data_IF_801338534461
#
_entry.id   IF_801338534461
#
_cell.length_a   1.000
_cell.length_b   1.000
_cell.length_c   1.000
_cell.angle_alpha   90.00
_cell.angle_beta   90.00
_cell.angle_gamma   90.00
#
_symmetry.space_group_name_H-M   'P 1'
#
loop_
_entity.id
_entity.type
_entity.pdbx_description
1 polymer ?
#
# COMPACT_ATOMS: atom_id res chain seq x y z
N UNK A 1 18.72 -4.25 -17.12
CA UNK A 1 17.39 -4.38 -15.74
C UNK A 1 16.18 -3.37 -16.36
N UNK A 2 15.09 -4.19 -15.74
CA UNK A 2 13.88 -3.43 -16.39
C UNK A 2 12.47 -4.08 -15.71
N UNK A 3 11.68 -3.14 -15.45
CA UNK A 3 10.09 -3.44 -15.00
C UNK A 3 9.57 -4.21 -15.78
N UNK A 4 8.90 -5.70 -15.68
CA UNK A 4 8.63 -6.47 -16.10
C UNK A 4 6.81 -6.52 -15.49
N UNK A 5 6.77 -6.61 -14.57
CA UNK A 5 5.27 -6.85 -14.12
C UNK A 5 5.03 -5.55 -12.90
N UNK A 6 3.51 -4.72 -12.61
CA UNK A 6 3.34 -4.25 -11.43
C UNK A 6 2.36 -4.76 -10.99
N UNK A 7 1.90 -5.17 -9.35
CA UNK A 7 1.60 -5.68 -9.02
C UNK A 7 0.47 -4.72 -7.85
N UNK A 8 -0.52 -4.05 -8.41
CA UNK A 8 -1.11 -3.47 -6.97
C UNK A 8 -2.20 -4.14 -6.04
N UNK A 9 -2.00 -3.86 -4.74
CA UNK A 9 -3.05 -4.07 -4.26
C UNK A 9 -3.53 -3.40 -3.14
N UNK A 10 -4.98 -3.01 -2.81
CA UNK A 10 -5.62 -2.05 -1.90
C UNK A 10 -5.66 -0.98 -2.25
N UNK A 11 -5.51 -0.35 -3.32
CA UNK A 11 -5.35 0.96 -3.99
C UNK A 11 -6.28 1.60 -4.49
N UNK A 12 -7.32 2.49 -4.21
CA UNK A 12 -8.71 2.88 -5.15
C UNK A 12 -9.06 1.91 -5.44
N UNK A 13 -9.28 1.84 -6.72
CA UNK A 13 -10.17 0.90 -7.44
C UNK A 13 -9.46 -0.21 -7.70
N UNK A 14 -8.14 -0.50 -7.46
CA UNK A 14 -7.65 -1.48 -7.86
C UNK A 14 -7.22 -2.08 -6.69
N UNK A 15 -8.32 -3.16 -6.21
CA UNK A 15 -8.25 -4.12 -5.47
C UNK A 15 -7.06 -4.93 -5.42
N UNK A 16 -6.99 -5.50 -6.39
CA UNK A 16 -5.89 -6.78 -6.87
C UNK A 16 -5.68 -6.42 -8.09
N UNK A 17 -4.85 -5.88 -8.93
CA UNK A 17 -4.04 -6.29 -9.97
C UNK A 17 -3.38 -6.17 -10.27
N UNK A 18 -2.44 -7.17 -12.07
CA UNK A 18 -1.61 -7.57 -12.21
C UNK A 18 -1.25 -6.86 -13.19
N UNK A 19 -0.42 -6.30 -14.23
CA UNK A 19 0.35 -5.45 -15.35
C UNK A 19 1.39 -6.41 -15.57
N UNK A 20 1.52 -6.82 -16.79
CA UNK A 20 3.08 -7.00 -17.35
C UNK A 20 3.38 -5.70 -18.64
N UNK A 21 4.36 -5.04 -18.14
CA UNK A 21 5.17 -4.05 -19.25
C UNK A 21 5.97 -4.55 -20.13
N UNK A 22 5.93 -4.42 -21.38
CA UNK A 22 6.19 -4.37 -22.98
C UNK A 22 7.87 -3.85 -22.57
N UNK A 23 9.20 -4.47 -23.07
CA UNK A 23 10.28 -3.93 -22.95
C UNK A 23 10.37 -2.50 -23.56
N UNK A 24 9.83 -2.23 -24.34
CA UNK A 24 9.82 -0.11 -24.94
C UNK A 24 9.11 0.10 -24.36
N UNK A 25 7.11 -0.01 -24.83
CA UNK A 25 6.29 0.63 -24.33
C UNK A 25 5.23 0.33 -24.22
N UNK A 26 4.47 0.45 -22.71
CA UNK A 26 2.84 -0.28 -22.60
C UNK A 26 2.27 0.91 -22.68
N UNK A 27 0.77 0.35 -23.72
CA UNK A 27 0.24 1.14 -23.45
C UNK A 27 -1.38 0.88 -22.78
N UNK A 28 -1.76 1.52 -22.08
CA UNK A 28 -3.10 0.91 -21.17
C UNK A 28 -4.37 1.43 -21.89
N UNK A 29 -5.58 0.85 -21.73
CA UNK A 29 -6.38 1.25 -22.50
C UNK A 29 -7.53 0.88 -21.79
N UNK A 30 -8.64 1.50 -21.44
CA UNK A 30 -9.85 0.82 -20.78
C UNK A 30 -10.61 1.90 -20.54
N UNK A 31 -12.13 1.98 -20.32
CA UNK A 31 -13.10 3.02 -19.99
C UNK A 31 -13.15 3.92 -19.24
N UNK A 32 -13.71 4.82 -18.89
CA UNK A 32 -13.41 5.89 -18.28
C UNK A 32 -13.79 5.52 -16.73
N UNK A 33 -12.87 5.69 -15.56
CA UNK A 33 -13.10 5.64 -14.27
C UNK A 33 -12.55 3.85 -14.10
N UNK A 34 -11.88 3.25 -14.83
CA UNK A 34 -11.06 2.21 -14.88
C UNK A 34 -9.98 1.75 -14.29
N UNK A 35 -9.70 2.63 -13.68
CA UNK A 35 -8.51 2.80 -12.22
C UNK A 35 -7.13 2.81 -13.41
N UNK A 36 -7.04 3.69 -14.48
CA UNK A 36 -5.64 3.90 -15.35
C UNK A 36 -4.74 4.96 -14.65
N UNK A 37 -5.33 6.08 -14.55
CA UNK A 37 -5.20 7.18 -13.74
C UNK A 37 -4.51 7.00 -12.06
N UNK A 38 -5.34 5.84 -11.47
CA UNK A 38 -5.00 5.23 -10.28
C UNK A 38 -3.31 4.75 -10.30
N UNK A 39 -3.63 3.64 -11.39
CA UNK A 39 -2.42 2.88 -11.64
C UNK A 39 -1.12 3.88 -11.72
N UNK A 40 -1.13 4.99 -12.49
CA UNK A 40 -0.25 5.81 -12.84
C UNK A 40 0.53 6.38 -11.04
N UNK A 41 -0.89 7.35 -10.56
CA UNK A 41 -0.51 7.76 -9.78
C UNK A 41 -0.06 7.05 -8.30
N UNK A 42 -0.26 5.46 -8.07
CA UNK A 42 0.27 4.99 -7.44
C UNK A 42 2.21 4.96 -7.16
N UNK A 43 2.75 5.34 -8.57
CA UNK A 43 3.82 5.22 -8.19
C UNK A 43 4.43 6.77 -7.70
N UNK A 44 3.48 7.64 -8.03
CA UNK A 44 3.76 9.07 -7.51
C UNK A 44 3.10 8.46 -6.18
N UNK A 45 2.59 8.37 -5.58
CA UNK A 45 2.44 8.24 -4.29
C UNK A 45 3.26 7.49 -3.12
N UNK A 46 4.22 6.25 -4.04
CA UNK A 46 5.27 5.49 -3.41
C UNK A 46 7.03 5.83 -3.57
N UNK A 47 6.70 6.40 -4.83
CA UNK A 47 8.25 6.94 -5.28
C UNK A 47 8.55 8.39 -5.81
N UNK A 48 7.49 9.50 -5.24
CA UNK A 48 7.94 10.84 -5.59
C UNK A 48 8.68 11.71 -4.60
N UNK A 49 9.20 12.86 -5.47
CA UNK A 49 10.61 13.38 -4.74
C UNK A 49 9.77 13.75 -3.38
N UNK A 50 8.73 13.85 -2.85
CA UNK A 50 7.86 14.38 -1.65
C UNK A 50 8.18 13.59 -0.64
N UNK A 51 8.21 11.60 -1.31
CA UNK A 51 7.92 11.56 -0.04
C UNK A 51 6.85 10.24 0.20
N UNK A 52 6.38 9.40 0.63
CA UNK A 52 5.11 8.80 0.62
C UNK A 52 3.72 9.54 0.95
N UNK A 53 2.76 9.18 0.32
CA UNK A 53 1.68 10.67 0.22
C UNK A 53 0.80 9.57 -0.26
N UNK A 54 0.10 9.19 1.12
CA UNK A 54 -1.46 8.39 1.26
C UNK A 54 -2.34 9.32 1.99
N UNK A 55 -3.70 9.22 1.65
CA UNK A 55 -4.77 10.03 2.53
C UNK A 55 -5.91 8.63 2.62
N UNK A 56 -5.85 8.89 3.11
CA UNK A 56 -7.78 7.76 3.39
C UNK A 56 -8.40 7.58 1.86
N UNK A 57 -8.55 8.17 1.47
CA UNK A 57 -9.59 8.07 0.00
C UNK A 57 -8.72 7.42 -0.95
N UNK A 58 -7.14 6.91 -0.79
CA UNK A 58 -6.45 6.10 -1.08
C UNK A 58 -6.60 4.70 -1.43
N UNK A 59 -7.06 4.48 -0.19
CA UNK A 59 -7.47 3.01 0.52
C UNK A 59 -8.68 2.92 -0.54
N UNK A 60 -8.91 1.55 -0.67
CA UNK A 60 -9.42 0.67 -1.46
C UNK A 60 -11.20 0.82 -0.33
N UNK A 61 -12.47 0.50 -0.85
CA UNK A 61 -13.49 0.64 -0.35
C UNK A 61 -13.39 -0.57 1.14
N UNK A 62 -13.27 -1.61 0.14
CA UNK A 62 -12.87 -2.98 1.12
C UNK A 62 -11.61 -2.53 2.17
N UNK A 63 -10.83 -1.52 1.69
CA UNK A 63 -9.65 -1.63 2.76
C UNK A 63 -10.13 -0.78 4.09
N UNK A 64 -11.01 -0.12 3.46
CA UNK A 64 -11.38 1.01 4.57
C UNK A 64 -12.52 0.83 5.65
N UNK A 65 -13.28 -0.79 5.42
CA UNK A 65 -14.08 -1.66 6.52
C UNK A 65 -12.59 -2.30 7.24
N UNK A 66 -11.41 -2.60 6.85
CA UNK A 66 -10.47 -3.09 7.83
C UNK A 66 -10.41 -1.99 9.00
N UNK A 67 -9.90 -0.73 8.78
CA UNK A 67 -9.83 0.44 10.11
C UNK A 67 -10.98 0.21 11.14
N UNK A 68 -12.41 -0.15 10.60
CA UNK A 68 -13.35 -0.32 11.68
C UNK A 68 -13.25 -1.84 12.48
N UNK A 69 -12.97 -2.67 11.64
CA UNK A 69 -12.87 -4.47 12.09
C UNK A 69 -11.35 -3.76 13.42
N UNK A 70 -10.15 -3.23 13.01
CA UNK A 70 -9.61 -2.86 13.60
C UNK A 70 -9.82 -2.12 15.18
N UNK A 71 -10.53 -1.42 14.71
CA UNK A 71 -11.02 -1.04 15.95
C UNK A 71 -12.02 -1.48 17.28
N UNK A 72 -12.98 -2.16 16.20
CA UNK A 72 -13.82 -3.13 16.79
C UNK A 72 -12.79 -4.09 18.05
N UNK A 73 -11.77 -4.89 17.04
CA UNK A 73 -10.68 -5.88 18.41
C UNK A 73 -10.35 -5.08 19.03
N UNK A 74 -9.80 -3.55 19.13
CA UNK A 74 -9.30 -3.06 20.06
C UNK A 74 -10.32 -2.73 21.49
N UNK A 75 -11.95 -2.29 20.84
CA UNK A 75 -12.80 -2.34 21.78
C UNK A 75 -13.36 -3.84 22.81
N UNK A 76 -12.95 -4.68 21.69
CA UNK A 76 -12.72 -6.26 22.45
C UNK A 76 -11.67 -6.92 23.04
N UNK A 77 -10.83 -5.85 23.49
CA UNK A 77 -9.52 -6.32 24.26
C UNK A 77 -8.52 -7.08 23.52
N UNK A 78 -8.69 -6.76 22.29
CA UNK A 78 -7.79 -7.75 21.70
C UNK A 78 -6.14 -7.62 21.59
N UNK A 79 -5.56 -8.52 21.40
CA UNK A 79 -3.66 -8.46 21.21
C UNK A 79 -3.17 -7.23 20.24
N UNK A 80 -2.39 -6.67 20.62
CA UNK A 80 -1.94 -5.67 19.31
C UNK A 80 -1.70 -5.76 17.94
N UNK A 81 -1.35 -7.29 18.32
CA UNK A 81 -0.67 -8.13 16.85
C UNK A 81 -2.06 -8.52 15.84
N UNK A 82 -3.13 -8.65 16.75
CA UNK A 82 -4.27 -9.06 15.90
C UNK A 82 -4.96 -7.98 15.48
N UNK A 83 -4.67 -6.40 16.66
CA UNK A 83 -5.16 -4.95 15.56
C UNK A 83 -4.41 -4.54 14.28
N UNK A 84 -3.38 -5.11 14.78
CA UNK A 84 -2.06 -4.69 13.99
C UNK A 84 -2.68 -5.35 12.43
N UNK A 85 -2.58 -6.67 12.56
CA UNK A 85 -3.15 -7.75 11.10
C UNK A 85 -4.04 -7.66 10.83
N UNK A 86 -5.18 -6.89 11.27
CA UNK A 86 -6.58 -6.36 10.92
C UNK A 86 -6.28 -5.47 9.92
N UNK A 87 -5.15 -4.19 10.32
CA UNK A 87 -5.24 -2.52 9.51
C UNK A 87 -4.96 -2.61 8.23
N UNK A 88 -5.35 -2.38 7.33
CA UNK A 88 -5.42 -2.00 6.06
C UNK A 88 -4.01 -1.86 5.29
N UNK A 89 -3.48 -2.79 4.35
CA UNK A 89 -1.82 -2.54 3.51
C UNK A 89 -2.51 -1.59 1.81
N UNK A 90 -1.82 -0.52 1.77
CA UNK A 90 -1.40 -0.82 0.11
C UNK A 90 -0.20 -1.29 -0.46
N UNK A 91 -0.43 -2.08 -1.19
CA UNK A 91 1.06 -2.32 -1.82
C UNK A 91 1.43 -2.67 -2.92
N UNK A 92 2.67 -2.19 -3.04
CA UNK A 92 2.68 -1.95 -4.72
C UNK A 92 4.23 -2.85 -4.92
N UNK A 93 3.93 -3.93 -5.55
CA UNK A 93 5.52 -4.71 -5.97
C UNK A 93 5.82 -5.05 -7.63
N UNK A 94 6.74 -4.72 -7.41
CA UNK A 94 7.42 -4.37 -8.94
C UNK A 94 8.47 -5.70 -8.95
N UNK A 95 8.07 -6.42 -9.97
CA UNK A 95 9.03 -7.38 -10.54
C UNK A 95 9.84 -7.28 -11.52
N UNK A 96 11.36 -7.06 -11.10
CA UNK A 96 12.26 -6.94 -11.70
C UNK A 96 12.63 -7.83 -12.86
N UNK A 97 12.79 -8.01 -14.30
CA UNK A 97 13.98 -8.51 -14.65
C UNK A 97 15.05 -8.42 -15.16
N UNK A 98 16.54 -8.72 -14.51
CA UNK A 98 17.61 -8.40 -14.21
C UNK A 98 18.40 -9.46 -15.50
N UNK A 99 20.25 -8.95 -16.07
CA UNK A 99 20.68 -10.01 -16.80
C UNK A 99 21.44 -10.48 -15.74
N UNK A 100 21.75 -11.76 -15.52
CA UNK A 100 22.56 -12.35 -14.54
C UNK A 100 23.80 -12.61 -14.85
N UNK A 101 23.87 -11.99 -16.33
CA UNK A 101 25.61 -12.07 -16.64
C UNK A 101 26.13 -10.83 -16.07
N UNK A 102 25.44 -9.42 -16.08
CA UNK A 102 25.51 -8.32 -15.56
C UNK A 102 26.45 -7.80 -14.61
N UNK A 103 28.01 -7.32 -14.62
CA UNK A 103 28.73 -7.19 -13.79
C UNK A 103 28.44 -6.53 -11.99
N UNK A 104 27.14 -6.02 -11.97
CA UNK A 104 26.72 -5.48 -10.62
C UNK A 104 25.59 -5.56 -11.27
N UNK A 105 24.49 -6.23 -10.07
CA UNK A 105 22.89 -5.70 -10.19
C UNK A 105 22.26 -4.72 -9.28
N UNK A 106 23.34 -3.81 -9.12
CA UNK A 106 23.20 -2.38 -8.24
C UNK A 106 22.28 -2.53 -7.09
N UNK A 107 21.15 -1.32 -6.77
CA UNK A 107 20.24 -1.38 -5.80
C UNK A 107 19.49 -3.21 -5.89
N UNK A 108 19.28 -3.66 -6.61
CA UNK A 108 18.57 -5.29 -6.74
C UNK A 108 19.24 -6.29 -5.68
N UNK A 109 20.99 -6.25 -5.54
CA UNK A 109 21.53 -7.70 -4.86
C UNK A 109 20.83 -7.94 -3.67
N UNK A 110 20.12 -6.92 -2.94
CA UNK A 110 19.44 -7.25 -1.57
C UNK A 110 18.20 -7.84 -1.81
N UNK A 111 17.56 -7.88 -3.00
CA UNK A 111 16.62 -8.33 -3.24
C UNK A 111 16.26 -10.11 -3.92
N UNK A 112 17.53 -9.91 -4.18
CA UNK A 112 17.79 -11.45 -4.84
C UNK A 112 18.45 -12.68 -3.29
N UNK A 113 17.45 -12.75 -2.91
CA UNK A 113 17.44 -13.92 -1.78
C UNK A 113 17.29 -15.61 -2.37
N UNK A 114 16.90 -15.88 -3.80
CA UNK A 114 16.74 -16.91 -3.85
C UNK A 114 18.31 -17.52 -4.14
N UNK A 115 18.18 -19.01 -4.08
CA UNK A 115 18.69 -19.85 -4.17
C UNK A 115 19.54 -20.60 -5.75
N UNK A 116 18.50 -20.05 -6.52
CA UNK A 116 18.80 -20.55 -8.15
C UNK A 116 19.59 -19.31 -9.04
N UNK A 117 20.64 -19.90 -9.34
CA UNK A 117 21.47 -19.27 -9.80
C UNK A 117 21.01 -19.24 -11.24
N UNK A 118 19.67 -19.95 -11.88
CA UNK A 118 18.93 -19.28 -13.27
C UNK A 118 18.16 -18.16 -12.95
N UNK A 119 18.17 -17.80 -11.80
CA UNK A 119 17.30 -16.91 -11.69
C UNK A 119 17.65 -15.85 -12.34
N UNK A 120 16.84 -14.78 -13.02
CA UNK A 120 16.76 -13.55 -13.74
C UNK A 120 15.81 -12.34 -13.20
N UNK A 121 14.82 -12.92 -12.09
CA UNK A 121 14.21 -11.89 -11.38
C UNK A 121 14.01 -11.57 -10.03
N UNK A 122 13.80 -10.33 -9.81
CA UNK A 122 13.74 -9.85 -8.63
C UNK A 122 12.44 -8.62 -7.98
N UNK A 123 12.24 -9.27 -7.12
CA UNK A 123 10.78 -8.52 -6.63
C UNK A 123 10.87 -7.30 -5.22
N UNK A 124 10.60 -6.65 -5.80
CA UNK A 124 10.81 -5.32 -4.63
C UNK A 124 9.10 -4.94 -4.25
N UNK A 125 9.06 -5.07 -3.26
CA UNK A 125 7.56 -5.06 -2.56
C UNK A 125 7.80 -4.08 -1.44
N UNK A 126 7.09 -2.59 -1.68
CA UNK A 126 6.69 -1.88 -1.02
C UNK A 126 5.41 -1.66 -0.51
N UNK A 127 5.00 -1.29 0.47
CA UNK A 127 3.83 -1.01 1.63
C UNK A 127 4.01 -0.08 2.73
N UNK A 128 2.36 0.73 2.05
CA UNK A 128 2.18 1.56 2.91
C UNK A 128 1.40 0.87 4.09
N UNK A 129 1.93 0.79 5.31
CA UNK A 129 1.33 0.11 6.75
C UNK A 129 1.34 1.16 7.77
N UNK A 130 0.38 1.31 9.09
CA UNK A 130 0.21 1.86 9.93
C UNK A 130 1.87 1.62 10.75
N UNK A 131 2.90 1.79 11.65
CA UNK A 131 3.85 1.41 12.02
C UNK A 131 3.20 1.67 13.36
N UNK A 132 3.72 0.14 14.32
CA UNK A 132 3.05 -0.75 15.39
C UNK A 132 3.08 0.45 16.94
N UNK A 133 4.01 1.12 16.62
CA UNK A 133 4.74 1.93 17.42
C UNK A 133 3.38 3.05 17.56
N UNK A 134 2.57 3.88 16.42
CA UNK A 134 2.33 4.62 16.13
C UNK A 134 0.61 4.36 16.19
N UNK A 135 0.20 3.05 16.53
CA UNK A 135 -1.01 2.96 16.27
C UNK A 135 -1.97 3.32 17.58
N UNK A 136 -1.52 4.23 18.57
CA UNK A 136 -2.30 4.83 19.64
C UNK A 136 -3.32 6.07 18.51
N UNK A 137 -2.22 6.64 17.71
CA UNK A 137 -2.90 7.86 17.05
C UNK A 137 -3.99 7.04 16.31
N UNK A 138 -4.07 6.10 15.82
CA UNK A 138 -5.46 5.81 15.31
C UNK A 138 -6.28 5.49 15.58
N UNK A 139 -6.51 5.14 17.21
CA UNK A 139 -7.53 4.46 18.17
C UNK A 139 -7.68 5.34 19.38
N UNK A 140 -7.03 6.29 19.67
CA UNK A 140 -7.11 7.39 20.79
C UNK A 140 -7.19 8.41 20.59
N UNK A 141 -8.70 8.25 19.67
CA UNK A 141 -9.73 9.39 19.51
C UNK A 141 -10.42 10.03 20.61
N UNK A 142 -10.67 11.13 20.62
CA UNK A 142 -11.77 12.03 21.65
C UNK A 142 -12.94 11.22 21.28
N UNK A 143 -13.86 11.51 22.38
CA UNK A 143 -15.38 11.50 22.08
C UNK A 143 -15.63 12.02 21.17
N UNK A 144 -16.61 11.54 20.61
CA UNK A 144 -17.39 12.60 19.37
C UNK A 144 -18.34 13.31 20.10
N UNK A 145 -18.84 14.57 19.19
CA UNK A 145 -19.69 15.74 19.61
C UNK A 145 -20.79 15.36 19.43
N UNK A 146 -21.39 16.22 20.25
CA UNK A 146 -22.80 15.56 20.52
C UNK A 146 -23.35 15.96 18.92
N UNK A 147 -24.51 14.66 18.54
CA UNK A 147 -24.84 14.68 17.82
C UNK A 147 -23.86 14.08 16.36
N UNK A 148 -23.21 13.84 16.44
CA UNK A 148 -22.07 13.55 15.05
C UNK A 148 -22.27 12.05 15.64
N UNK A 149 -22.32 11.03 14.30
CA UNK A 149 -21.94 9.37 14.41
C UNK A 149 -20.72 9.03 14.50
N UNK A 150 -20.54 8.07 15.30
CA UNK A 150 -19.18 7.83 15.73
C UNK A 150 -18.36 7.39 14.96
N UNK A 151 -19.29 6.42 14.08
CA UNK A 151 -18.15 6.18 12.72
C UNK A 151 -17.65 7.41 11.82
N UNK A 152 -18.21 8.38 11.48
CA UNK A 152 -18.07 9.32 10.84
C UNK A 152 -17.04 9.93 11.77
N UNK A 153 -17.38 10.32 12.92
CA UNK A 153 -15.77 11.01 13.62
C UNK A 153 -14.83 10.18 13.61
N UNK A 154 -14.84 8.89 13.61
CA UNK A 154 -13.66 7.94 14.02
C UNK A 154 -12.93 8.33 12.48
N UNK A 155 -13.49 8.22 10.95
CA UNK A 155 -12.87 8.67 10.00
C UNK A 155 -12.73 9.81 9.74
N UNK A 156 -13.10 10.87 10.27
CA UNK A 156 -12.48 12.57 10.37
C UNK A 156 -11.83 12.48 11.05
N UNK A 157 -11.23 11.55 12.35
CA UNK A 157 -10.15 11.37 13.19
C UNK A 157 -8.63 10.83 12.32
N UNK A 158 -9.20 9.39 11.89
CA UNK A 158 -8.56 8.57 10.78
C UNK A 158 -7.92 9.65 9.86
N UNK A 159 -8.46 10.57 8.98
CA UNK A 159 -8.00 11.28 7.89
C UNK A 159 -7.11 12.19 8.30
N UNK A 160 -7.03 12.88 9.66
CA UNK A 160 -6.18 13.78 10.00
C UNK A 160 -4.94 13.12 10.43
N UNK A 161 -4.97 12.03 10.86
CA UNK A 161 -3.78 11.05 11.74
C UNK A 161 -3.10 10.33 10.33
N UNK A 162 -3.57 10.11 9.38
CA UNK A 162 -2.63 8.86 8.49
C UNK A 162 -1.21 9.76 8.09
N UNK A 163 -1.29 10.65 7.92
CA UNK A 163 -0.14 11.32 7.16
C UNK A 163 1.03 11.26 8.84
N UNK A 164 0.52 10.69 9.96
CA UNK A 164 1.44 11.03 11.23
C UNK A 164 1.98 9.43 11.38
N UNK A 165 1.19 8.40 11.07
CA UNK A 165 1.51 6.81 11.58
C UNK A 165 2.28 5.83 10.61
N UNK A 166 2.62 6.55 9.15
CA UNK A 166 3.41 5.95 8.12
C UNK A 166 4.21 6.72 8.17
N UNK A 167 5.69 5.72 8.32
CA UNK A 167 7.03 5.72 7.90
C UNK A 167 7.38 4.84 8.01
#
# INVERSE_FOLDING_TARGET
>A
MRIEKVRVEGYRLLEDIEIVLEKNSTVIVGRNNSGKTSFTSIFDCFCGESGARFRLEDFSSLSREKFLNARKLKEEGASPEQIYNTLPIITLSLTFRYDSDAPTLGPLSPFIIDLDMDSTTAIACIEYRPVLAKMHLLFDIPQPPVGMEPQIHFFKCLRNNLSKISL
#
